data_IF_914690063766
#
_entry.id   IF_914690063766
#
_cell.length_a   1.000
_cell.length_b   1.000
_cell.length_c   1.000
_cell.angle_alpha   90.00
_cell.angle_beta   90.00
_cell.angle_gamma   90.00
#
_symmetry.space_group_name_H-M   'P 1'
#
loop_
_entity.id
_entity.type
_entity.pdbx_description
1 polymer ?
#
# COMPACT_ATOMS: atom_id res chain seq x y z
N UNK A 1 0.62 -10.47 23.00
CA UNK A 1 1.51 -11.40 22.58
C UNK A 1 2.86 -10.88 21.51
N UNK A 2 4.16 -11.45 21.42
CA UNK A 2 5.34 -10.74 20.82
C UNK A 2 5.03 -11.11 19.21
N UNK A 3 5.04 -9.75 18.70
CA UNK A 3 4.91 -9.68 17.26
C UNK A 3 6.68 -10.18 16.58
N UNK A 4 6.91 -11.15 16.01
CA UNK A 4 8.36 -11.01 15.03
C UNK A 4 8.41 -9.95 14.14
N UNK A 5 9.70 -9.49 14.32
CA UNK A 5 10.09 -8.22 13.70
C UNK A 5 9.93 -8.64 12.52
N UNK A 6 9.24 -7.17 11.59
CA UNK A 6 9.63 -7.39 10.20
C UNK A 6 10.73 -6.87 10.04
N UNK A 7 11.16 -7.91 9.07
CA UNK A 7 12.75 -7.56 8.21
C UNK A 7 12.43 -7.41 6.83
N UNK A 8 13.15 -6.11 6.68
CA UNK A 8 13.08 -5.26 4.78
C UNK A 8 14.61 -5.61 4.56
N UNK A 9 14.92 -6.08 3.46
CA UNK A 9 15.83 -6.39 3.06
C UNK A 9 16.02 -5.45 1.74
N UNK A 10 16.81 -5.19 1.72
CA UNK A 10 17.17 -3.58 0.74
C UNK A 10 16.95 -4.22 -1.07
N UNK A 11 17.27 -5.52 -0.86
CA UNK A 11 17.03 -5.96 -2.70
C UNK A 11 15.76 -6.55 -3.01
N UNK A 12 15.25 -7.00 -1.76
CA UNK A 12 13.81 -8.23 -1.99
C UNK A 12 12.38 -7.51 -1.69
N UNK A 13 11.83 -7.26 -2.99
CA UNK A 13 10.31 -6.90 -2.99
C UNK A 13 9.62 -7.03 -2.11
N UNK A 14 9.19 -5.54 -1.63
CA UNK A 14 7.91 -6.15 -0.29
C UNK A 14 6.89 -6.02 -0.65
N UNK A 15 5.92 -6.98 0.35
CA UNK A 15 4.74 -7.12 -0.26
C UNK A 15 3.79 -5.57 0.57
N UNK A 16 2.88 -5.33 0.43
CA UNK A 16 2.68 -4.07 1.31
C UNK A 16 1.06 -4.37 1.25
N UNK A 17 0.35 -4.10 1.84
CA UNK A 17 -1.19 -4.35 1.99
C UNK A 17 -1.79 -2.98 3.43
N UNK A 18 -2.57 -2.55 2.24
CA UNK A 18 -3.91 -1.97 2.51
C UNK A 18 -4.40 -2.09 3.93
N UNK A 19 -5.22 -1.90 4.71
CA UNK A 19 -6.28 -2.45 5.88
C UNK A 19 -6.64 -1.44 7.04
N UNK A 20 -8.22 -1.49 7.12
CA UNK A 20 -8.99 -0.35 7.50
C UNK A 20 -8.61 -0.85 8.95
N UNK A 21 -8.81 0.35 10.18
CA UNK A 21 -8.99 -0.12 11.50
C UNK A 21 -9.74 -1.31 11.71
N UNK A 22 -9.32 -2.25 12.80
CA UNK A 22 -10.06 -3.15 12.69
C UNK A 22 -11.51 -3.96 11.43
N UNK A 23 -10.51 -3.73 9.85
CA UNK A 23 -10.84 -4.19 9.29
C UNK A 23 -11.96 -3.99 8.89
N UNK A 24 -12.62 -2.10 8.55
CA UNK A 24 -12.91 -1.53 8.30
C UNK A 24 -12.65 -1.20 6.74
N UNK A 25 -13.53 -0.56 6.12
CA UNK A 25 -13.43 0.08 4.68
C UNK A 25 -12.13 1.01 4.65
N UNK A 26 -11.63 1.23 3.77
CA UNK A 26 -10.44 2.15 3.49
C UNK A 26 -10.69 3.02 2.78
N UNK A 27 -11.88 2.93 1.94
CA UNK A 27 -12.01 3.64 0.49
C UNK A 27 -13.42 3.47 0.72
N UNK A 28 -14.12 4.84 0.94
CA UNK A 28 -15.53 5.10 1.27
C UNK A 28 -16.05 5.64 0.06
N UNK A 29 -15.34 6.72 -0.29
CA UNK A 29 -15.74 7.56 -1.71
C UNK A 29 -14.88 7.35 -2.60
N UNK A 30 -15.24 7.79 -4.02
CA UNK A 30 -14.25 7.47 -5.29
C UNK A 30 -13.10 8.70 -4.88
N UNK A 31 -12.82 9.80 -4.60
CA UNK A 31 -12.04 10.67 -3.80
C UNK A 31 -10.62 10.04 -2.95
N UNK A 32 -11.57 8.91 -2.27
CA UNK A 32 -10.38 7.76 -1.76
C UNK A 32 -9.69 7.12 -2.62
N UNK A 33 -10.21 6.22 -3.04
CA UNK A 33 -9.35 5.49 -4.38
C UNK A 33 -8.44 6.59 -5.52
N UNK A 34 -8.86 7.77 -5.75
CA UNK A 34 -8.13 8.42 -6.55
C UNK A 34 -6.62 9.02 -5.43
N UNK A 35 -7.25 9.32 -4.14
CA UNK A 35 -5.87 9.49 -3.15
C UNK A 35 -5.20 8.49 -2.61
N UNK A 36 -5.62 7.22 -3.06
CA UNK A 36 -4.97 5.77 -2.70
C UNK A 36 -4.38 5.63 -4.15
N UNK A 37 -4.63 5.77 -4.94
CA UNK A 37 -3.77 5.66 -5.83
C UNK A 37 -2.80 6.69 -6.19
N UNK A 38 -2.87 7.84 -5.96
CA UNK A 38 -1.84 9.42 -6.10
C UNK A 38 -0.79 9.05 -5.06
N UNK A 39 -0.74 9.03 -3.82
CA UNK A 39 0.17 8.76 -2.75
C UNK A 39 0.87 7.84 -2.90
N UNK A 40 0.99 6.57 -3.38
CA UNK A 40 1.97 4.88 -3.58
C UNK A 40 2.63 5.76 -4.39
N UNK A 41 1.84 6.23 -5.82
CA UNK A 41 2.38 6.49 -7.21
C UNK A 41 3.55 7.72 -6.94
N UNK A 42 3.08 8.60 -5.86
CA UNK A 42 4.30 9.88 -5.48
C UNK A 42 5.54 9.38 -5.02
N UNK A 43 5.07 8.02 -4.50
CA UNK A 43 6.77 7.50 -3.36
C UNK A 43 6.72 6.89 -4.41
N UNK A 44 6.52 5.60 -5.25
CA UNK A 44 7.09 5.01 -6.32
C UNK A 44 8.20 6.09 -7.01
N UNK A 45 8.03 7.20 -7.45
CA UNK A 45 8.22 8.20 -8.45
C UNK A 45 9.51 8.55 -7.83
N UNK A 46 9.10 8.62 -6.18
CA UNK A 46 9.94 9.81 -5.89
C UNK A 46 11.20 8.92 -5.61
N UNK A 47 11.32 7.64 -4.52
CA UNK A 47 12.04 6.48 -4.34
C UNK A 47 12.93 5.69 -5.13
N UNK A 48 12.40 6.23 -6.57
CA UNK A 48 12.76 4.69 -7.81
C UNK A 48 12.56 3.66 -7.60
N UNK A 49 11.33 3.34 -7.12
CA UNK A 49 11.05 1.79 -6.66
C UNK A 49 9.68 1.56 -7.69
N UNK A 50 10.00 0.17 -8.89
CA UNK A 50 9.76 -0.49 -9.65
C UNK A 50 8.37 -1.20 -9.00
N UNK A 51 6.92 -0.96 -9.50
CA UNK A 51 6.20 -1.67 -9.20
C UNK A 51 5.96 -2.99 -9.89
N UNK A 52 5.85 -4.32 -8.85
CA UNK A 52 5.63 -5.54 -9.36
C UNK A 52 4.69 -5.77 -10.37
N UNK A 53 3.18 -5.53 -9.12
CA UNK A 53 2.04 -5.95 -9.06
C UNK A 53 1.18 -5.07 -8.09
N UNK A 54 -0.03 -4.38 -8.66
CA UNK A 54 -1.04 -3.87 -7.35
C UNK A 54 -2.64 -4.44 -7.74
N UNK A 55 -3.38 -4.58 -6.76
CA UNK A 55 -4.54 -4.67 -6.99
C UNK A 55 -5.15 -3.75 -5.89
N UNK A 56 -6.65 -3.35 -6.24
CA UNK A 56 -7.39 -2.49 -5.67
C UNK A 56 -8.69 -2.64 -6.26
N UNK A 57 -9.50 -2.62 -5.21
CA UNK A 57 -11.01 -3.44 -5.88
C UNK A 57 -11.69 -1.04 -5.88
N UNK A 58 -12.35 -1.16 -7.04
CA UNK A 58 -13.08 -0.22 -7.35
C UNK A 58 -13.97 0.13 -6.34
N UNK A 59 -14.22 1.03 -6.34
CA UNK A 59 -15.93 1.15 -5.14
C UNK A 59 -17.01 0.92 -5.80
#
# INVERSE_FOLDING_TARGET
>A
MPHSIRMQLTSDPAHIVLRGNNRDACILAVDDYRLYLDCPGRGLCNYRIELHSHVLEKP
#
